data_IF_295452794952
#
_entry.id   IF_295452794952
#
_cell.length_a   1.000
_cell.length_b   1.000
_cell.length_c   1.000
_cell.angle_alpha   90.00
_cell.angle_beta   90.00
_cell.angle_gamma   90.00
#
_symmetry.space_group_name_H-M   'P 1'
#
loop_
_entity.id
_entity.type
_entity.pdbx_description
1 polymer ?
#
# COMPACT_ATOMS: atom_id res chain seq x y z
N UNK A 1 28.27 -3.60 -7.45
CA UNK A 1 27.36 -4.56 -6.76
C UNK A 1 26.06 -4.34 -6.34
N UNK A 2 25.71 -2.98 -5.59
CA UNK A 2 24.34 -2.73 -4.86
C UNK A 2 23.51 -2.93 -6.00
N UNK A 3 23.81 -2.16 -6.75
CA UNK A 3 22.70 -2.23 -8.00
C UNK A 3 22.28 -3.25 -8.60
N UNK A 4 23.21 -4.81 -8.76
CA UNK A 4 22.70 -5.60 -9.24
C UNK A 4 22.13 -6.22 -8.20
N UNK A 5 22.19 -6.65 -6.91
CA UNK A 5 21.92 -6.55 -5.75
C UNK A 5 20.38 -6.41 -5.60
N UNK A 6 20.07 -5.02 -5.67
CA UNK A 6 19.05 -4.54 -5.92
C UNK A 6 17.50 -4.66 -7.29
N UNK A 7 18.37 -5.31 -8.66
CA UNK A 7 17.95 -6.16 -9.42
C UNK A 7 17.18 -7.39 -9.51
N UNK A 8 18.97 -8.05 -8.64
CA UNK A 8 18.25 -9.40 -8.01
C UNK A 8 16.48 -9.67 -7.36
N UNK A 9 16.23 -8.35 -6.50
CA UNK A 9 15.11 -8.22 -6.13
C UNK A 9 14.15 -7.45 -6.39
N UNK A 10 14.48 -7.16 -7.59
CA UNK A 10 13.60 -6.23 -8.54
C UNK A 10 12.00 -6.79 -8.10
N UNK A 11 11.29 -7.94 -8.13
CA UNK A 11 10.19 -7.86 -8.17
C UNK A 11 9.21 -7.44 -6.78
N UNK A 12 10.16 -7.06 -5.91
CA UNK A 12 9.34 -6.04 -4.25
C UNK A 12 8.94 -5.20 -4.98
N UNK A 13 9.13 -4.45 -6.08
CA UNK A 13 8.94 -2.87 -6.61
C UNK A 13 7.92 -3.21 -7.30
N UNK A 14 7.81 -4.35 -8.13
CA UNK A 14 6.69 -4.37 -8.89
C UNK A 14 5.01 -3.62 -8.55
N UNK A 15 3.79 -3.72 -9.54
CA UNK A 15 2.87 -3.44 -9.15
C UNK A 15 2.51 -4.81 -8.08
N UNK A 16 1.63 -4.50 -7.35
CA UNK A 16 0.89 -5.33 -6.25
C UNK A 16 0.58 -6.77 -7.22
N UNK A 17 -0.41 -7.09 -8.00
CA UNK A 17 -0.81 -8.03 -8.02
C UNK A 17 0.50 -9.08 -9.27
N UNK A 18 1.64 -8.10 -9.64
CA UNK A 18 2.81 -9.18 -10.12
C UNK A 18 3.08 -9.55 -9.43
N UNK A 19 3.83 -8.64 -8.01
CA UNK A 19 4.54 -8.65 -6.61
C UNK A 19 3.69 -10.19 -5.87
N UNK A 20 2.43 -10.09 -5.79
CA UNK A 20 1.96 -10.96 -5.28
C UNK A 20 1.87 -12.33 -5.82
N UNK A 21 2.05 -12.45 -7.30
CA UNK A 21 2.03 -13.71 -8.06
C UNK A 21 3.87 -14.17 -7.54
N UNK A 22 4.39 -13.53 -7.74
CA UNK A 22 5.85 -13.44 -7.53
C UNK A 22 6.24 -14.40 -6.00
N UNK A 23 5.53 -14.16 -5.01
CA UNK A 23 5.57 -14.22 -3.85
C UNK A 23 5.03 -16.02 -4.07
N UNK A 24 3.87 -15.91 -4.47
CA UNK A 24 3.18 -17.36 -4.39
C UNK A 24 3.82 -18.37 -5.14
N UNK A 25 4.90 -17.95 -6.73
CA UNK A 25 5.55 -18.91 -7.12
C UNK A 25 6.58 -18.86 -6.11
N UNK A 26 7.36 -18.22 -5.94
CA UNK A 26 8.57 -18.73 -4.96
C UNK A 26 8.33 -19.31 -3.63
N UNK A 27 6.84 -19.30 -3.22
CA UNK A 27 6.63 -20.29 -2.61
C UNK A 27 6.50 -21.48 -2.40
N UNK A 28 5.99 -21.80 -3.53
CA UNK A 28 5.37 -23.35 -4.37
C UNK A 28 7.04 -23.73 -4.58
N UNK A 29 7.66 -23.01 -5.12
CA UNK A 29 9.31 -23.43 -5.48
C UNK A 29 9.86 -24.10 -4.32
N UNK A 30 9.73 -23.39 -3.17
CA UNK A 30 10.15 -24.00 -1.91
C UNK A 30 9.45 -25.18 -1.24
N UNK A 31 8.37 -25.17 -1.32
CA UNK A 31 7.24 -26.21 -1.13
C UNK A 31 7.85 -27.61 -1.75
N UNK A 32 7.66 -27.00 -3.38
CA UNK A 32 8.61 -28.19 -4.22
C UNK A 32 9.80 -28.94 -3.82
N UNK A 33 10.75 -28.26 -3.37
CA UNK A 33 12.14 -28.52 -3.13
C UNK A 33 11.68 -29.24 -1.42
N UNK A 34 10.87 -28.84 -0.59
CA UNK A 34 11.01 -29.19 0.60
C UNK A 34 10.75 -30.76 0.43
N UNK A 35 9.11 -30.99 -0.53
CA UNK A 35 9.00 -32.36 -0.68
C UNK A 35 10.15 -32.89 -0.84
N UNK A 36 11.20 -32.70 -1.95
CA UNK A 36 12.07 -33.40 -2.05
C UNK A 36 13.18 -33.96 -1.05
N UNK A 37 13.62 -32.67 -0.52
CA UNK A 37 13.91 -32.81 1.05
C UNK A 37 13.44 -34.29 2.00
N UNK A 38 12.10 -34.17 1.49
CA UNK A 38 11.41 -35.20 2.67
C UNK A 38 11.42 -36.45 1.90
N UNK A 39 11.86 -36.75 0.73
CA UNK A 39 11.67 -37.79 -0.45
C UNK A 39 13.01 -38.36 0.56
N UNK A 40 14.05 -37.40 0.12
CA UNK A 40 15.76 -37.92 0.21
C UNK A 40 15.92 -38.18 1.43
N UNK A 41 15.24 -38.29 2.66
CA UNK A 41 15.31 -38.88 4.01
C UNK A 41 16.51 -37.78 4.87
N UNK A 42 16.26 -36.29 4.46
CA UNK A 42 17.30 -34.77 4.40
C UNK A 42 16.13 -34.03 5.67
N UNK A 43 16.79 -33.49 6.64
CA UNK A 43 16.17 -32.14 6.97
C UNK A 43 15.74 -31.40 5.83
N UNK A 44 14.40 -30.93 6.07
CA UNK A 44 13.82 -29.81 5.27
C UNK A 44 14.01 -28.75 5.65
N UNK A 45 14.38 -27.90 4.66
CA UNK A 45 14.98 -26.31 5.07
C UNK A 45 14.12 -26.29 5.38
N UNK A 46 14.10 -24.23 6.41
CA UNK A 46 13.35 -23.28 6.97
C UNK A 46 12.30 -22.73 5.80
N UNK A 47 11.41 -22.64 5.98
CA UNK A 47 9.91 -22.10 5.29
C UNK A 47 9.63 -22.97 4.02
N UNK A 48 10.18 -24.41 3.68
CA UNK A 48 10.35 -25.06 2.74
C UNK A 48 8.91 -26.38 3.05
N UNK A 49 8.64 -26.23 4.02
CA UNK A 49 7.83 -27.41 4.60
C UNK A 49 6.66 -27.12 4.44
N UNK A 50 5.43 -27.37 3.30
CA UNK A 50 4.15 -27.27 3.46
C UNK A 50 2.99 -27.10 4.35
N UNK A 51 3.62 -27.94 5.72
CA UNK A 51 2.71 -28.05 6.67
C UNK A 51 3.10 -26.99 7.65
N UNK A 52 3.55 -25.77 7.41
CA UNK A 52 4.09 -24.62 8.19
C UNK A 52 4.48 -23.77 7.22
N UNK A 53 4.25 -22.24 8.32
CA UNK A 53 4.58 -21.22 8.03
C UNK A 53 5.47 -20.96 6.70
N UNK A 54 4.71 -21.09 5.69
CA UNK A 54 5.89 -20.61 4.29
C UNK A 54 6.26 -18.87 3.83
N UNK A 55 6.93 -18.75 2.66
CA UNK A 55 7.60 -17.81 2.58
C UNK A 55 6.57 -16.27 2.20
N UNK A 56 5.31 -16.38 2.26
CA UNK A 56 4.28 -15.54 2.29
C UNK A 56 3.98 -15.01 3.39
N UNK A 57 4.07 -15.97 4.31
CA UNK A 57 4.08 -15.35 6.10
C UNK A 57 5.48 -14.84 6.17
N UNK A 58 6.82 -14.24 5.91
CA UNK A 58 7.68 -13.88 6.24
C UNK A 58 7.95 -13.30 5.49
N UNK A 59 6.94 -12.28 4.37
CA UNK A 59 7.41 -11.38 3.74
C UNK A 59 7.70 -9.74 4.60
N UNK A 60 6.67 -10.03 5.91
CA UNK A 60 7.05 -8.43 6.22
C UNK A 60 8.68 -8.47 7.00
N UNK A 61 9.02 -9.20 7.35
CA UNK A 61 10.24 -9.23 8.02
C UNK A 61 11.37 -9.42 6.64
N UNK A 62 11.26 -9.74 5.23
CA UNK A 62 12.01 -9.58 4.46
C UNK A 62 12.32 -8.27 3.54
N UNK A 63 10.96 -7.66 3.79
CA UNK A 63 10.73 -6.13 3.68
C UNK A 63 11.66 -5.65 4.76
N UNK A 64 11.29 -5.45 6.00
CA UNK A 64 11.95 -4.96 7.24
C UNK A 64 13.71 -5.06 7.02
N UNK A 65 14.07 -6.17 6.72
CA UNK A 65 15.46 -6.72 7.28
C UNK A 65 16.38 -6.55 5.98
N UNK A 66 16.09 -6.78 4.87
CA UNK A 66 16.58 -7.01 2.94
C UNK A 66 16.53 -6.15 2.61
N UNK A 67 15.36 -5.75 1.94
CA UNK A 67 14.18 -5.15 0.93
C UNK A 67 14.81 -3.29 1.52
N UNK A 68 13.64 -2.92 2.52
CA UNK A 68 14.23 -1.82 2.41
C UNK A 68 15.10 -1.45 2.47
N UNK A 69 15.82 -1.46 3.74
CA UNK A 69 17.60 -1.22 3.75
C UNK A 69 18.36 -1.29 2.28
N UNK A 70 18.34 -2.23 2.00
CA UNK A 70 18.94 -2.33 0.29
C UNK A 70 18.47 -1.17 -0.82
N UNK A 71 17.34 -0.98 -0.97
CA UNK A 71 16.75 -0.17 -2.09
C UNK A 71 16.90 1.48 -1.53
N UNK A 72 16.76 1.65 0.12
CA UNK A 72 17.11 2.86 0.28
C UNK A 72 18.02 3.50 0.41
N UNK A 73 19.31 2.47 0.77
CA UNK A 73 20.50 2.78 0.34
C UNK A 73 20.92 3.43 -1.13
N UNK A 74 20.37 2.62 -2.35
CA UNK A 74 20.72 3.00 -3.51
C UNK A 74 19.93 4.16 -4.09
N UNK A 75 18.47 4.68 -3.19
CA UNK A 75 18.09 5.18 -3.60
C UNK A 75 18.53 6.62 -3.02
N UNK A 76 19.69 7.21 -2.08
CA UNK A 76 19.62 7.99 -1.83
C UNK A 76 21.57 8.41 -2.19
N UNK A 77 22.08 7.47 -3.23
CA UNK A 77 22.87 7.82 -4.07
C UNK A 77 22.25 7.86 -5.12
N UNK A 78 21.11 6.98 -5.82
CA UNK A 78 21.16 7.14 -7.38
C UNK A 78 19.00 7.57 -7.12
N UNK A 79 19.20 9.13 -7.12
CA UNK A 79 17.89 9.88 -7.11
C UNK A 79 16.79 9.10 -8.14
N UNK A 80 16.97 9.18 -9.46
CA UNK A 80 16.27 8.30 -10.03
C UNK A 80 15.28 6.92 -9.58
N UNK A 81 16.06 6.10 -8.84
CA UNK A 81 15.68 5.22 -8.40
C UNK A 81 14.58 5.57 -7.31
N UNK A 82 14.37 6.88 -7.23
CA UNK A 82 13.30 7.03 -6.05
C UNK A 82 12.05 6.28 -6.21
N UNK A 83 11.10 6.16 -7.37
CA UNK A 83 10.08 5.83 -7.13
C UNK A 83 10.01 4.15 -7.16
N UNK A 84 11.24 3.30 -7.15
CA UNK A 84 11.41 1.71 -7.13
C UNK A 84 11.17 1.58 -5.49
N UNK A 85 11.72 2.95 -4.99
CA UNK A 85 11.41 2.67 -3.18
C UNK A 85 10.00 3.02 -2.95
N UNK A 86 9.63 3.63 -3.51
CA UNK A 86 8.32 4.04 -2.88
C UNK A 86 7.45 3.21 -2.97
N UNK A 87 7.34 2.61 -4.70
CA UNK A 87 6.18 1.01 -4.96
C UNK A 87 6.55 -0.03 -4.40
N UNK A 88 8.01 -0.29 -3.43
CA UNK A 88 8.59 -0.89 -2.39
C UNK A 88 7.81 -1.40 -1.00
N UNK A 89 7.90 0.58 -0.98
CA UNK A 89 6.75 0.45 0.47
C UNK A 89 5.62 0.33 0.22
N UNK A 90 4.78 0.31 -0.70
CA UNK A 90 3.04 0.20 -0.88
C UNK A 90 3.37 -1.20 -0.94
N UNK A 91 3.79 -2.14 -1.42
CA UNK A 91 4.05 -3.75 -1.42
C UNK A 91 4.20 -4.14 0.26
N UNK A 92 5.18 -3.46 1.20
CA UNK A 92 5.21 -3.37 2.41
C UNK A 92 4.51 -3.30 3.35
N UNK A 93 3.70 -2.12 3.12
CA UNK A 93 2.64 -1.79 3.96
C UNK A 93 1.48 -2.67 3.18
N UNK A 94 0.93 -3.50 2.14
CA UNK A 94 0.11 -4.26 2.25
C UNK A 94 0.15 -5.89 2.86
N UNK A 95 1.91 -6.05 2.86
CA UNK A 95 2.06 -7.34 3.39
C UNK A 95 2.21 -7.06 5.41
N UNK A 96 2.51 -5.78 5.88
CA UNK A 96 1.92 -5.43 6.90
C UNK A 96 0.80 -5.63 7.16
N UNK A 97 0.01 -4.94 6.37
CA UNK A 97 -1.55 -4.98 6.96
C UNK A 97 -2.08 -6.15 7.14
N UNK A 98 -1.85 -7.18 6.33
CA UNK A 98 -1.81 -8.85 5.66
C UNK A 98 -1.60 -9.48 7.20
N UNK A 99 -0.20 -9.03 7.47
CA UNK A 99 -0.13 -10.10 8.39
C UNK A 99 -0.68 -9.58 10.01
N UNK A 100 -1.03 -8.10 10.04
CA UNK A 100 -1.65 -7.83 11.27
C UNK A 100 -2.67 -8.03 11.53
N UNK A 101 -3.51 -8.07 9.98
CA UNK A 101 -5.12 -8.82 10.48
C UNK A 101 -4.83 -10.30 10.57
N UNK A 102 -3.97 -10.91 9.85
CA UNK A 102 -3.55 -12.24 9.98
C UNK A 102 -3.73 -12.47 11.77
N UNK A 103 -2.97 -12.26 12.88
CA UNK A 103 -2.94 -11.61 14.39
C UNK A 103 -4.02 -11.26 14.53
N UNK A 104 -4.88 -10.78 14.42
CA UNK A 104 -6.06 -10.43 14.55
C UNK A 104 -7.11 -11.47 14.69
N UNK A 105 -7.31 -11.84 13.21
CA UNK A 105 -7.95 -13.68 13.35
C UNK A 105 -7.76 -14.44 14.21
N UNK A 106 -6.06 -14.99 14.10
CA UNK A 106 -6.00 -15.89 15.33
C UNK A 106 -5.70 -15.56 16.73
N UNK A 107 -5.63 -14.60 16.89
CA UNK A 107 -6.17 -13.62 18.49
C UNK A 107 -7.46 -14.19 18.86
N UNK A 108 -8.55 -13.75 17.54
CA UNK A 108 -9.98 -13.92 17.97
C UNK A 108 -10.19 -15.23 18.17
N UNK A 109 -9.34 -16.21 17.15
CA UNK A 109 -9.93 -17.63 17.75
C UNK A 109 -9.57 -18.05 18.53
N UNK A 110 -7.75 -17.78 19.55
CA UNK A 110 -7.77 -18.37 20.57
C UNK A 110 -8.46 -17.63 22.31
N UNK A 111 -9.33 -16.29 21.65
CA UNK A 111 -9.73 -15.46 22.86
C UNK A 111 -11.31 -15.79 23.08
N UNK A 112 -12.13 -16.56 22.30
CA UNK A 112 -13.40 -17.12 22.33
C UNK A 112 -13.65 -17.83 21.04
N UNK A 113 -14.48 -19.79 22.06
CA UNK A 113 -15.68 -19.41 22.69
C UNK A 113 -16.64 -18.24 21.56
N UNK A 114 -17.84 -18.85 21.02
CA UNK A 114 -18.42 -18.53 20.01
C UNK A 114 -19.23 -17.03 20.86
N UNK A 115 -18.67 -16.32 19.49
CA UNK A 115 -19.33 -15.01 19.45
C UNK A 115 -20.81 -15.41 18.27
N UNK A 116 -21.82 -14.48 19.10
CA UNK A 116 -23.12 -15.01 18.89
C UNK A 116 -23.43 -14.29 17.04
N UNK A 117 -23.44 -14.57 16.57
CA UNK A 117 -24.07 -13.46 14.92
C UNK A 117 -24.98 -12.33 15.36
N UNK A 118 -24.21 -10.79 14.81
CA UNK A 118 -25.01 -9.54 15.16
C UNK A 118 -26.15 -9.78 14.14
N UNK A 119 -27.89 -10.04 15.12
CA UNK A 119 -29.00 -9.88 15.42
C UNK A 119 -28.92 -8.60 14.24
N UNK A 120 -29.97 -9.15 12.91
CA UNK A 120 -30.20 -7.41 11.86
C UNK A 120 -30.50 -6.02 12.77
N UNK A 121 -31.00 -5.80 13.96
CA UNK A 121 -31.44 -4.85 14.52
C UNK A 121 -30.23 -4.31 15.23
N UNK A 122 -29.14 -4.64 15.21
CA UNK A 122 -28.00 -3.93 15.62
C UNK A 122 -27.07 -3.44 14.28
N UNK A 123 -27.47 -3.88 13.28
CA UNK A 123 -26.76 -3.57 12.33
C UNK A 123 -27.65 -1.72 11.86
N UNK A 124 -28.88 -1.98 11.60
CA UNK A 124 -30.05 -0.88 11.28
C UNK A 124 -29.83 0.18 12.31
N UNK A 125 -29.52 0.13 13.82
CA UNK A 125 -29.42 0.96 15.00
C UNK A 125 -28.17 1.75 14.23
N UNK A 126 -26.98 1.14 13.92
CA UNK A 126 -25.55 1.51 13.52
C UNK A 126 -25.73 2.73 12.07
N UNK A 127 -26.20 2.18 11.37
CA UNK A 127 -27.05 3.01 10.32
C UNK A 127 -28.01 4.24 10.83
N UNK A 128 -28.69 4.07 11.70
CA UNK A 128 -29.42 5.30 11.95
C UNK A 128 -29.05 6.46 12.64
N UNK A 129 -27.51 5.96 13.43
CA UNK A 129 -26.70 6.86 14.10
C UNK A 129 -26.02 7.53 13.22
N UNK A 130 -25.37 6.96 11.88
CA UNK A 130 -24.83 7.59 11.35
C UNK A 130 -25.26 8.13 10.40
N UNK A 131 -26.26 8.43 10.11
CA UNK A 131 -27.29 9.72 9.28
C UNK A 131 -27.24 10.48 9.96
N UNK A 132 -28.01 10.93 11.34
CA UNK A 132 -27.85 11.86 12.28
C UNK A 132 -26.59 12.68 12.17
N UNK A 133 -25.78 11.82 12.55
CA UNK A 133 -24.17 12.43 12.31
C UNK A 133 -24.09 13.56 11.07
N UNK A 134 -24.54 13.24 9.71
CA UNK A 134 -24.65 13.86 9.01
C UNK A 134 -25.14 14.98 8.73
N UNK A 135 -26.64 14.79 9.20
CA UNK A 135 -27.56 16.13 8.77
C UNK A 135 -27.34 17.10 10.06
N UNK A 136 -26.32 17.24 11.20
CA UNK A 136 -26.01 17.39 12.30
C UNK A 136 -24.96 18.83 11.60
N UNK A 137 -24.36 18.61 10.37
CA UNK A 137 -23.13 19.24 10.23
C UNK A 137 -23.63 20.60 8.28
N UNK A 138 -24.85 20.46 8.53
CA UNK A 138 -25.68 21.34 6.96
C UNK A 138 -25.81 22.50 7.54
N UNK A 139 -26.15 23.00 8.61
CA UNK A 139 -26.80 23.96 9.37
C UNK A 139 -26.03 25.68 9.63
N UNK A 140 -25.09 25.97 8.87
CA UNK A 140 -24.67 27.70 9.36
C UNK A 140 -24.28 28.18 8.15
N UNK A 141 -25.34 29.33 7.50
CA UNK A 141 -25.01 30.95 6.78
C UNK A 141 -25.09 31.90 7.66
N UNK A 142 -24.42 32.42 7.97
CA UNK A 142 -24.77 34.35 8.32
C UNK A 142 -25.24 34.76 7.23
N UNK A 143 -25.63 36.08 7.28
CA UNK A 143 -26.38 36.95 6.07
C UNK A 143 -25.95 38.03 5.94
N UNK A 144 -26.20 39.01 5.25
CA UNK A 144 -25.57 39.61 4.51
C UNK A 144 -25.92 41.07 5.47
N UNK A 145 -25.41 42.12 5.74
CA UNK A 145 -25.47 43.96 6.07
C UNK A 145 -24.42 44.69 5.34
N UNK A 146 -25.00 45.85 4.94
CA UNK A 146 -25.04 46.51 3.59
C UNK A 146 -24.55 47.92 4.94
N UNK A 147 -23.16 49.17 4.00
CA UNK A 147 -23.46 50.28 4.16
C UNK A 147 -22.17 51.13 3.43
N UNK A 148 -22.54 51.30 2.18
CA UNK A 148 -22.60 52.62 1.06
C UNK A 148 -21.27 53.48 1.24
N UNK A 149 -20.90 53.86 0.15
CA UNK A 149 -19.95 55.12 -0.25
C UNK A 149 -18.25 54.89 -0.33
N UNK A 150 -17.88 55.29 -1.43
CA UNK A 150 -16.54 55.29 -1.76
C UNK A 150 -15.69 55.11 -3.14
N UNK A 151 -16.37 55.99 -4.01
CA UNK A 151 -16.40 56.63 -5.15
C UNK A 151 -14.87 55.36 -6.09
N UNK A 152 -15.02 55.76 -7.77
CA UNK A 152 -14.32 56.15 -8.89
C UNK A 152 -12.90 54.83 -8.73
N UNK A 153 -13.31 54.53 -9.81
CA UNK A 153 -12.10 55.05 -11.19
C UNK A 153 -11.42 53.85 -12.04
N UNK A 154 -11.42 53.58 -13.29
CA UNK A 154 -10.18 52.53 -14.06
C UNK A 154 -11.40 51.53 -14.38
N UNK A 155 -11.52 51.32 -16.30
CA UNK A 155 -11.83 50.43 -17.46
C UNK A 155 -10.33 49.69 -17.56
N UNK A 156 -10.69 48.67 -18.01
CA UNK A 156 -10.31 48.30 -19.43
C UNK A 156 -10.36 46.52 -19.42
N UNK A 157 -10.72 45.50 -20.48
CA UNK A 157 -10.70 44.71 -21.29
C UNK A 157 -9.52 44.32 -22.18
N UNK A 158 -9.15 43.41 -22.89
CA UNK A 158 -7.79 43.08 -23.04
C UNK A 158 -7.55 43.37 -24.70
N UNK A 159 -6.28 43.19 -25.09
CA UNK A 159 -6.17 41.47 -25.87
C UNK A 159 -4.83 41.14 -25.64
N UNK A 160 -4.51 39.72 -26.66
CA UNK A 160 -3.14 39.08 -25.99
C UNK A 160 -2.31 39.21 -27.00
N UNK A 161 -1.77 38.02 -28.00
CA UNK A 161 -1.37 37.75 -29.07
C UNK A 161 0.34 37.69 -29.49
N UNK A 162 1.10 36.79 -29.75
CA UNK A 162 2.34 36.13 -30.55
C UNK A 162 3.65 36.57 -29.70
N UNK A 163 4.74 35.62 -29.75
CA UNK A 163 5.12 34.37 -30.88
C UNK A 163 6.39 33.69 -30.21
N UNK A 164 7.55 33.21 -30.66
CA UNK A 164 7.17 32.37 -31.82
C UNK A 164 8.24 31.33 -31.58
N UNK A 165 8.97 30.13 -32.38
CA UNK A 165 10.11 29.17 -31.85
C UNK A 165 10.40 27.93 -33.27
N UNK A 166 10.15 27.95 -34.11
CA UNK A 166 10.36 26.90 -34.84
C UNK A 166 12.23 27.01 -35.02
N UNK A 167 13.03 25.76 -35.31
CA UNK A 167 13.88 24.73 -34.72
C UNK A 167 14.36 23.95 -35.20
N UNK A 168 13.79 23.16 -36.92
CA UNK A 168 14.41 22.12 -37.55
C UNK A 168 15.64 23.03 -38.04
N UNK A 169 17.16 21.79 -38.39
CA UNK A 169 17.87 22.29 -38.73
C UNK A 169 19.20 20.91 -38.34
N UNK A 170 19.33 20.54 -40.00
CA UNK A 170 19.91 19.46 -40.21
C UNK A 170 22.00 19.26 -39.51
#
# INVERSE_FOLDING_TARGET
QVALKCADIGNLAQALPVHSRWVQCLEEEFYLQGDKEKEAGIPVSPLFDRDKPGASKSQPGFFEFVGIPLIKAFASVFQPARPFLDQLMVNYHHHKAEADRRKLEEAAVAGGAAAPSPSPTAAVAAAAAAVRSQEAAAGAKPVHTDSSQGAAGGAATPPGLLMAGDGDGI
#
